data_IF_858045338709
#
_entry.id   IF_858045338709
#
_cell.length_a   1.000
_cell.length_b   1.000
_cell.length_c   1.000
_cell.angle_alpha   90.00
_cell.angle_beta   90.00
_cell.angle_gamma   90.00
#
_symmetry.space_group_name_H-M   'P 1'
#
loop_
_entity.id
_entity.type
_entity.pdbx_description
1 polymer ?
#
# COMPACT_ATOMS: atom_id res chain seq x y z
N UNK A 1 -3.23 3.21 16.49
CA UNK A 1 -3.63 4.28 16.00
C UNK A 1 -4.46 4.91 16.11
N UNK A 2 -5.35 5.98 15.94
CA UNK A 2 -6.06 6.99 16.63
C UNK A 2 -6.99 6.50 16.33
N UNK A 3 -8.23 6.22 16.86
CA UNK A 3 -9.47 5.84 16.57
C UNK A 3 -10.36 7.27 16.28
N UNK A 4 -10.85 7.79 15.42
CA UNK A 4 -10.92 8.88 15.26
C UNK A 4 -13.02 8.44 13.89
N UNK A 5 -13.93 9.04 14.22
CA UNK A 5 -14.91 8.67 13.85
C UNK A 5 -15.17 9.94 12.57
N UNK A 6 -16.07 9.66 12.15
CA UNK A 6 -16.92 11.13 10.78
C UNK A 6 -15.90 11.98 9.95
N UNK A 7 -14.35 10.63 9.58
CA UNK A 7 -13.13 11.79 8.93
C UNK A 7 -14.09 11.91 7.22
N UNK A 8 -14.23 13.15 6.75
CA UNK A 8 -14.74 13.20 5.67
C UNK A 8 -13.28 12.76 4.56
N UNK A 9 -12.35 13.40 4.75
CA UNK A 9 -10.69 13.12 4.08
C UNK A 9 -9.67 12.34 4.71
N UNK A 10 -9.43 11.31 4.36
CA UNK A 10 -7.46 10.60 4.66
C UNK A 10 -6.80 10.69 3.75
N UNK A 11 -5.90 11.54 3.73
CA UNK A 11 -4.52 11.96 3.08
C UNK A 11 -3.74 10.86 3.83
N UNK A 12 -3.27 9.41 3.44
CA UNK A 12 -1.95 8.79 3.49
C UNK A 12 -0.67 8.91 2.68
N UNK A 13 0.13 9.44 3.26
CA UNK A 13 1.43 9.24 2.47
C UNK A 13 2.22 8.77 2.83
N UNK A 14 2.86 7.42 1.93
CA UNK A 14 3.60 6.27 1.83
C UNK A 14 2.86 5.20 2.85
N UNK A 15 3.29 3.63 1.98
CA UNK A 15 3.10 2.49 3.15
C UNK A 15 3.72 2.32 4.13
N UNK A 16 3.11 2.40 5.57
CA UNK A 16 3.81 2.48 6.90
C UNK A 16 3.61 1.52 7.18
N UNK A 17 2.39 0.77 6.31
CA UNK A 17 2.08 -1.04 7.15
C UNK A 17 1.61 -1.43 5.53
N UNK A 18 1.51 -2.98 6.04
CA UNK A 18 0.53 -3.46 4.71
C UNK A 18 -0.60 -3.40 4.56
N UNK A 19 -0.57 -3.27 3.36
CA UNK A 19 -1.94 -2.81 2.55
C UNK A 19 -3.44 -3.41 3.17
N UNK A 20 -3.74 -4.36 3.67
CA UNK A 20 -4.85 -4.83 4.47
C UNK A 20 -4.79 -4.17 5.88
N UNK A 21 -3.80 -3.77 6.70
CA UNK A 21 -3.85 -2.80 7.75
C UNK A 21 -4.11 -1.57 7.09
N UNK A 22 -3.91 -0.72 6.17
CA UNK A 22 -4.46 0.16 5.82
C UNK A 22 -5.78 0.11 5.43
N UNK A 23 -6.17 -0.73 4.27
CA UNK A 23 -7.62 -0.72 4.39
C UNK A 23 -8.43 -1.07 5.40
N UNK A 24 -8.36 -1.50 6.46
CA UNK A 24 -9.06 -1.89 7.64
C UNK A 24 -9.39 -0.19 8.26
N UNK A 25 -8.10 0.40 8.29
CA UNK A 25 -7.69 1.78 8.93
C UNK A 25 -8.81 2.69 8.36
N UNK A 26 -8.84 2.60 6.61
CA UNK A 26 -9.44 3.66 5.88
C UNK A 26 -11.14 3.18 6.64
N UNK A 27 -11.59 2.10 6.24
CA UNK A 27 -12.36 1.51 6.60
C UNK A 27 -13.39 2.11 8.13
N UNK A 28 -12.59 2.15 9.09
CA UNK A 28 -12.69 2.95 10.26
C UNK A 28 -13.08 4.23 10.39
N UNK A 29 -12.15 4.94 10.05
CA UNK A 29 -12.30 6.00 9.55
C UNK A 29 -13.41 6.67 9.00
N UNK A 30 -13.85 6.02 7.77
CA UNK A 30 -15.21 6.17 7.33
C UNK A 30 -16.49 5.40 7.91
N UNK A 31 -16.79 5.03 9.90
CA UNK A 31 -17.49 4.50 10.14
C UNK A 31 -18.03 5.53 10.61
N UNK A 32 -19.42 6.11 10.08
CA UNK A 32 -20.01 7.42 10.37
C UNK A 32 -21.48 7.02 9.99
N UNK A 33 -22.37 7.10 10.04
CA UNK A 33 -23.98 7.08 9.77
C UNK A 33 -24.06 7.92 8.94
N UNK A 34 -23.57 9.11 8.47
CA UNK A 34 -24.05 9.87 7.53
C UNK A 34 -23.03 10.45 6.52
N UNK A 35 -21.64 9.88 6.57
CA UNK A 35 -20.90 10.14 5.60
C UNK A 35 -19.61 9.15 5.06
N UNK A 36 -19.90 9.45 3.86
CA UNK A 36 -18.58 8.70 3.02
C UNK A 36 -17.57 9.20 3.36
N UNK A 37 -16.22 8.77 3.34
CA UNK A 37 -15.22 9.00 3.50
C UNK A 37 -14.34 8.70 2.38
N UNK A 38 -13.43 9.88 1.97
CA UNK A 38 -12.79 10.02 0.51
C UNK A 38 -11.54 9.49 1.51
N UNK A 39 -10.59 8.52 0.59
CA UNK A 39 -8.90 7.98 1.09
C UNK A 39 -8.13 8.47 0.06
N UNK A 40 -7.06 9.15 -0.03
CA UNK A 40 -5.99 9.48 -1.28
C UNK A 40 -4.90 8.90 -0.44
N UNK A 41 -4.60 7.71 -1.10
CA UNK A 41 -3.46 6.72 -0.70
C UNK A 41 -2.27 7.05 -1.88
N UNK A 42 -1.43 8.20 -1.49
CA UNK A 42 0.11 8.20 -2.40
C UNK A 42 0.84 7.51 -1.85
N UNK A 43 1.26 6.40 -2.95
CA UNK A 43 2.36 5.44 -2.36
C UNK A 43 3.16 5.38 -3.81
N UNK A 44 4.72 5.38 -3.59
CA UNK A 44 5.63 5.32 -4.57
C UNK A 44 5.69 3.49 -5.69
N UNK A 45 5.81 3.56 -6.51
CA UNK A 45 5.99 3.18 -7.71
C UNK A 45 6.27 1.39 -6.86
N UNK A 46 7.24 1.37 -6.23
CA UNK A 46 8.68 0.36 -5.58
C UNK A 46 7.26 -0.34 -4.85
N UNK A 47 6.60 -0.20 -4.17
CA UNK A 47 5.61 -0.89 -3.03
C UNK A 47 3.83 -1.63 -4.20
N UNK A 48 4.15 -1.13 -5.39
CA UNK A 48 3.17 -2.34 -6.41
C UNK A 48 4.02 -3.81 -6.30
N UNK A 49 3.23 -4.74 -6.11
CA UNK A 49 3.64 -6.34 -6.29
C UNK A 49 4.17 -6.39 -7.52
N UNK A 50 3.60 -6.04 -8.67
CA UNK A 50 4.06 -6.42 -10.40
C UNK A 50 5.47 -6.09 -10.23
N UNK A 51 5.50 -4.63 -9.45
CA UNK A 51 7.09 -3.92 -9.92
C UNK A 51 8.46 -4.97 -8.84
N UNK A 52 7.74 -5.04 -7.80
CA UNK A 52 8.34 -6.20 -6.65
C UNK A 52 9.44 -7.58 -7.30
N UNK A 53 7.93 -7.93 -7.73
CA UNK A 53 7.78 -9.21 -8.53
C UNK A 53 8.70 -8.91 -9.58
N UNK A 54 8.92 -8.51 -10.56
CA UNK A 54 9.47 -8.03 -11.75
C UNK A 54 10.60 -7.47 -11.54
N UNK A 55 11.21 -6.90 -10.29
CA UNK A 55 12.74 -6.62 -9.68
C UNK A 55 13.67 -8.21 -9.53
N UNK A 56 12.87 -8.89 -9.06
CA UNK A 56 12.84 -10.29 -8.43
C UNK A 56 13.47 -11.48 -9.39
N UNK A 57 12.71 -11.18 -10.17
CA UNK A 57 12.45 -11.98 -11.52
C UNK A 57 13.85 -11.90 -12.59
N UNK A 58 14.16 -10.06 -12.76
CA UNK A 58 15.60 -9.75 -13.26
C UNK A 58 16.44 -10.00 -12.40
N UNK A 59 16.67 -9.75 -10.82
CA UNK A 59 17.69 -10.55 -10.04
C UNK A 59 18.20 -11.92 -10.48
N UNK A 60 16.93 -12.82 -9.82
CA UNK A 60 16.96 -13.79 -10.48
C UNK A 60 17.40 -14.33 -11.84
N UNK A 61 17.22 -14.02 -12.45
CA UNK A 61 17.97 -14.02 -14.04
C UNK A 61 18.99 -13.95 -13.72
N UNK A 62 19.73 -12.80 -13.77
CA UNK A 62 20.83 -12.48 -13.52
C UNK A 62 21.94 -13.31 -12.89
N UNK A 63 21.17 -13.77 -11.22
CA UNK A 63 22.08 -14.51 -10.70
C UNK A 63 22.03 -15.93 -11.40
N UNK A 64 21.09 -16.24 -11.82
CA UNK A 64 21.78 -17.67 -13.02
C UNK A 64 22.32 -17.18 -14.17
N UNK A 65 22.70 -16.39 -14.76
CA UNK A 65 23.52 -16.01 -15.64
C UNK A 65 24.98 -15.92 -15.39
N UNK A 66 25.14 -15.18 -14.06
CA UNK A 66 26.20 -14.97 -13.69
C UNK A 66 27.09 -16.45 -12.99
N UNK A 67 26.24 -17.54 -12.87
CA UNK A 67 26.77 -18.74 -12.17
C UNK A 67 27.16 -19.74 -13.73
N UNK A 68 26.24 -19.67 -14.73
CA UNK A 68 26.88 -20.22 -16.07
C UNK A 68 27.70 -20.19 -17.08
N UNK A 69 28.70 -18.73 -16.37
CA UNK A 69 30.32 -18.69 -16.77
C UNK A 69 30.72 -19.00 -15.76
#
# INVERSE_FOLDING_TARGET
GIDLLDIEIVVQYQATCDFNMLWQWFGRAGQGTSTSATVVFLVGKSHFDEVRLKKLRNQAKKASKCKAT
#
